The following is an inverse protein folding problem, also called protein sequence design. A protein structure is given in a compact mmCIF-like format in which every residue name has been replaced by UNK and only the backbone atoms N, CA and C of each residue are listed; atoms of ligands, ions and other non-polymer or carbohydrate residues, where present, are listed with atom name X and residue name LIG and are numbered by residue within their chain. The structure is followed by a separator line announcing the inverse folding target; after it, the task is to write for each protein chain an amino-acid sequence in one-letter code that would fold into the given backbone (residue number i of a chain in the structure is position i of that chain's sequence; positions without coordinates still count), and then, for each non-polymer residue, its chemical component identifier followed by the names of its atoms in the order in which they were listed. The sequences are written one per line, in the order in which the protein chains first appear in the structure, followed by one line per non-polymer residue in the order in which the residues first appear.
data_IF_744244298357
#
_entry.id   IF_744244298357
#
_cell.length_a   1.000
_cell.length_b   1.000
_cell.length_c   1.000
_cell.angle_alpha   90.00
_cell.angle_beta   90.00
_cell.angle_gamma   90.00
#
_symmetry.space_group_name_H-M   'P 1'
#
loop_
_entity.id
_entity.type
_entity.pdbx_description
1 polymer ?
#
# COMPACT_ATOMS: atom_id res chain seq x y z
N UNK A 1 -17.91 11.84 8.30
CA UNK A 1 -17.64 10.47 8.22
C UNK A 1 -18.01 10.51 6.62
N UNK A 2 -17.28 9.29 6.30
CA UNK A 2 -17.59 8.64 4.55
C UNK A 2 -19.04 8.82 4.08
N UNK A 3 -18.99 8.95 3.29
CA UNK A 3 -20.81 8.67 2.97
C UNK A 3 -20.55 7.37 1.67
N UNK A 4 -22.01 6.93 1.22
CA UNK A 4 -22.03 5.81 0.99
C UNK A 4 -21.39 5.93 -0.38
N UNK A 5 -21.69 7.18 -1.31
CA UNK A 5 -21.18 7.45 -2.26
C UNK A 5 -19.86 7.83 -2.36
N UNK A 6 -19.00 8.11 -1.83
CA UNK A 6 -17.89 8.24 -1.29
C UNK A 6 -17.01 7.10 -1.27
N UNK A 7 -18.12 6.28 -0.52
CA UNK A 7 -17.57 4.91 -0.32
C UNK A 7 -17.28 3.87 -1.56
N UNK A 8 -18.43 3.92 -2.14
CA UNK A 8 -18.52 3.37 -3.65
C UNK A 8 -17.50 3.90 -4.73
N UNK A 9 -17.12 4.77 -4.55
CA UNK A 9 -16.24 5.89 -5.37
C UNK A 9 -14.93 5.38 -5.05
N UNK A 10 -14.54 5.17 -3.71
CA UNK A 10 -12.83 4.70 -3.54
C UNK A 10 -12.72 3.31 -3.58
N UNK A 11 -14.18 2.45 -3.95
CA UNK A 11 -14.27 0.78 -3.68
C UNK A 11 -13.56 0.74 -5.63
N UNK A 12 -14.20 1.76 -6.39
CA UNK A 12 -13.82 1.65 -7.82
C UNK A 12 -12.67 2.12 -7.84
N UNK A 13 -12.21 3.09 -7.75
CA UNK A 13 -10.93 3.33 -7.82
C UNK A 13 -9.96 2.29 -7.54
N UNK A 14 -9.95 1.58 -6.24
CA UNK A 14 -8.91 0.82 -5.68
C UNK A 14 -9.23 -0.62 -7.00
N UNK A 15 -10.51 -1.09 -6.98
CA UNK A 15 -10.55 -2.31 -7.83
C UNK A 15 -10.09 -1.54 -9.74
N UNK A 16 -10.37 -0.34 -9.91
CA UNK A 16 -9.50 0.07 -11.28
C UNK A 16 -8.34 -0.62 -11.19
N UNK A 17 -7.40 0.31 -10.71
CA UNK A 17 -5.86 -0.09 -9.95
C UNK A 17 -5.76 -1.10 -10.07
N UNK A 18 -6.74 -1.86 -9.13
CA UNK A 18 -6.17 -3.80 -8.90
C UNK A 18 -6.65 -4.36 -10.87
N UNK A 19 -7.06 -4.14 -11.56
CA UNK A 19 -7.46 -4.04 -12.18
C UNK A 19 -6.35 -4.08 -14.07
N UNK A 20 -5.87 -2.35 -13.40
CA UNK A 20 -4.96 -2.08 -14.13
C UNK A 20 -3.39 -2.78 -14.15
N UNK A 21 -3.23 -3.35 -12.83
CA UNK A 21 -2.10 -4.23 -12.40
C UNK A 21 -2.29 -5.46 -12.96
N UNK A 22 -3.46 -6.26 -13.86
CA UNK A 22 -3.33 -7.54 -14.01
C UNK A 22 -4.68 -8.57 -13.43
N UNK A 23 -4.96 -7.64 -12.10
CA UNK A 23 -5.79 -8.89 -11.03
C UNK A 23 -7.43 -8.99 -12.09
N UNK A 24 -7.30 -10.15 -11.58
CA UNK A 24 -8.36 -11.53 -12.00
C UNK A 24 -9.06 -11.68 -10.88
N UNK A 25 -10.44 -11.30 -10.48
CA UNK A 25 -11.08 -11.41 -9.66
C UNK A 25 -11.48 -13.30 -9.39
N UNK A 26 -11.24 -13.89 -8.18
CA UNK A 26 -11.55 -15.05 -7.86
C UNK A 26 -12.72 -15.72 -8.76
N UNK A 27 -13.97 -15.05 -8.63
CA UNK A 27 -15.18 -15.23 -9.19
C UNK A 27 -14.96 -15.48 -11.13
N UNK A 28 -14.17 -15.18 -11.93
CA UNK A 28 -13.99 -15.04 -12.88
C UNK A 28 -13.04 -16.22 -12.88
N UNK A 29 -11.63 -16.04 -12.03
CA UNK A 29 -10.85 -17.28 -12.43
C UNK A 29 -11.53 -18.71 -11.94
N UNK A 30 -12.34 -18.87 -11.64
CA UNK A 30 -13.26 -19.97 -11.11
C UNK A 30 -14.17 -20.71 -12.42
N UNK A 31 -14.20 -20.03 -12.97
CA UNK A 31 -14.81 -20.27 -14.30
C UNK A 31 -13.72 -20.84 -15.39
N UNK A 32 -12.13 -20.52 -15.17
CA UNK A 32 -11.71 -21.29 -16.12
C UNK A 32 -11.57 -22.32 -15.45
N UNK A 33 -11.36 -23.29 -16.73
CA UNK A 33 -10.54 -25.07 -16.80
C UNK A 33 -9.59 -24.49 -15.60
N UNK A 34 -8.82 -25.55 -15.00
CA UNK A 34 -8.18 -25.53 -13.63
C UNK A 34 -6.78 -25.66 -14.10
N UNK A 35 -5.88 -26.56 -15.72
CA UNK A 35 -5.25 -26.81 -16.16
C UNK A 35 -5.09 -25.34 -16.63
N UNK A 36 -5.69 -24.97 -17.79
CA UNK A 36 -5.71 -23.88 -18.41
C UNK A 36 -5.41 -22.49 -17.46
N UNK A 37 -6.17 -22.61 -16.12
CA UNK A 37 -5.79 -21.59 -15.38
C UNK A 37 -4.33 -21.28 -14.67
N UNK A 38 -3.79 -22.52 -14.20
CA UNK A 38 -2.79 -22.64 -13.82
C UNK A 38 -1.19 -22.24 -15.01
N UNK A 39 -1.77 -22.49 -16.09
CA UNK A 39 -0.84 -22.22 -17.64
C UNK A 39 -1.01 -20.15 -17.46
N UNK A 40 -2.51 -20.04 -17.24
CA UNK A 40 -2.36 -18.76 -17.57
C UNK A 40 -1.55 -18.09 -16.39
N UNK A 41 -1.67 -18.24 -15.02
CA UNK A 41 -1.57 -18.18 -13.45
C UNK A 41 0.13 -18.12 -13.54
N UNK A 42 0.81 -19.22 -14.36
CA UNK A 42 2.14 -19.58 -14.36
C UNK A 42 2.95 -18.11 -15.97
N UNK A 43 2.50 -17.70 -16.53
CA UNK A 43 2.13 -16.89 -18.11
C UNK A 43 2.26 -15.76 -17.04
N UNK A 44 1.57 -15.42 -16.49
CA UNK A 44 1.33 -13.85 -15.73
C UNK A 44 2.28 -13.72 -14.48
N UNK A 45 2.64 -14.76 -13.76
CA UNK A 45 3.18 -14.60 -12.71
C UNK A 45 5.02 -14.66 -13.73
N UNK A 46 5.32 -14.92 -14.50
CA UNK A 46 6.48 -15.11 -15.05
C UNK A 46 6.62 -13.83 -15.57
N UNK A 47 5.65 -12.76 -16.68
CA UNK A 47 5.51 -11.71 -16.15
C UNK A 47 5.87 -10.68 -15.39
N UNK A 48 4.97 -10.89 -14.39
CA UNK A 48 5.12 -9.76 -12.68
C UNK A 48 6.52 -10.27 -12.35
N UNK A 49 7.24 -11.24 -12.82
CA UNK A 49 8.24 -11.01 -11.97
C UNK A 49 9.48 -9.92 -12.69
N UNK A 50 9.14 -10.31 -14.41
CA UNK A 50 9.85 -9.22 -15.13
C UNK A 50 10.00 -7.74 -14.41
N UNK A 51 8.79 -7.50 -14.48
CA UNK A 51 8.09 -6.01 -13.76
C UNK A 51 8.81 -5.77 -12.42
N UNK A 52 8.22 -6.36 -11.44
CA UNK A 52 8.08 -6.46 -10.08
C UNK A 52 9.53 -6.90 -9.52
N UNK A 53 10.53 -7.75 -10.56
CA UNK A 53 11.88 -7.20 -10.49
C UNK A 53 13.19 -5.50 -9.91
N UNK A 54 12.21 -4.93 -10.49
CA UNK A 54 12.69 -3.99 -10.38
C UNK A 54 11.99 -2.74 -9.12
N UNK A 55 10.72 -3.41 -8.57
CA UNK A 55 10.42 -2.49 -7.55
C UNK A 55 11.54 -3.76 -6.29
N UNK A 56 11.55 -4.50 -6.05
CA UNK A 56 12.39 -5.59 -5.53
C UNK A 56 13.52 -4.73 -5.41
N UNK A 57 14.25 -4.60 -6.46
CA UNK A 57 15.99 -4.27 -7.35
C UNK A 57 16.17 -2.63 -6.01
N UNK A 58 15.19 -1.87 -6.69
CA UNK A 58 15.13 -0.44 -5.98
C UNK A 58 14.82 -0.57 -4.33
N UNK A 59 14.28 -1.60 -3.96
CA UNK A 59 13.45 -1.44 -2.48
C UNK A 59 15.30 -2.30 -1.48
N UNK A 60 15.69 -3.15 -2.02
CA UNK A 60 16.66 -3.67 -1.74
C UNK A 60 18.06 -2.89 -1.53
N UNK A 61 18.47 -1.99 -3.40
CA UNK A 61 19.77 -0.76 -3.02
C UNK A 61 19.30 -0.56 -1.68
N UNK A 62 18.51 0.31 -1.49
CA UNK A 62 17.66 0.85 -0.45
C UNK A 62 17.88 0.44 0.76
N UNK A 63 18.28 -0.90 1.05
CA UNK A 63 18.18 -1.70 2.53
C UNK A 63 19.41 -1.63 3.05
N UNK A 64 19.90 -0.09 3.76
CA UNK A 64 20.81 -0.12 4.73
C UNK A 64 20.57 -0.28 6.14
N UNK A 65 18.91 -0.29 6.44
CA UNK A 65 18.84 -0.83 7.55
C UNK A 65 17.10 -1.08 7.76
N UNK A 66 17.30 -1.66 8.75
CA UNK A 66 15.42 -2.05 8.67
C UNK A 66 14.44 -1.31 9.54
N UNK A 67 15.24 -0.50 9.55
CA UNK A 67 14.29 0.66 10.52
C UNK A 67 13.81 1.91 9.64
N UNK A 68 14.18 1.67 8.58
CA UNK A 68 14.41 3.02 7.68
C UNK A 68 12.27 3.24 7.58
N UNK A 69 11.62 1.85 7.80
CA UNK A 69 10.27 2.21 7.57
C UNK A 69 9.76 3.40 7.91
N UNK A 70 9.92 2.84 9.40
CA UNK A 70 9.83 4.29 10.49
C UNK A 70 9.81 5.50 10.25
N UNK A 71 11.00 5.62 9.36
CA UNK A 71 11.06 7.19 9.24
C UNK A 71 10.44 7.38 7.94
N UNK A 72 9.77 6.64 7.08
CA UNK A 72 8.93 6.87 6.05
C UNK A 72 7.92 7.28 6.18
N UNK A 73 7.27 6.06 7.45
CA UNK A 73 6.37 6.51 8.32
C UNK A 73 5.97 7.67 8.90
N UNK A 74 6.95 8.29 9.20
CA UNK A 74 6.40 9.45 10.01
C UNK A 74 6.69 10.70 8.54
N UNK A 75 7.66 10.38 7.76
CA UNK A 75 7.83 11.65 6.32
C UNK A 75 6.33 12.13 5.91
N UNK A 76 5.94 10.60 5.44
CA UNK A 76 4.23 10.56 5.35
C UNK A 76 3.41 11.06 6.35
N UNK A 77 3.80 11.37 7.60
CA UNK A 77 2.87 11.75 8.29
C UNK A 77 3.38 13.79 8.46
N UNK A 78 4.63 13.83 8.34
CA UNK A 78 4.36 15.13 7.97
C UNK A 78 4.30 15.68 6.86
N UNK A 79 4.16 15.21 5.71
CA UNK A 79 3.45 15.45 4.33
C UNK A 79 1.87 15.52 4.12
N UNK A 80 1.64 15.43 5.26
CA UNK A 80 0.14 15.03 5.64
C UNK A 80 -0.79 16.66 5.64
N UNK A 81 -2.23 16.75 5.28
CA UNK A 81 -2.59 17.66 5.47
C UNK A 81 -3.46 17.50 7.03
N UNK A 82 -3.47 18.56 7.69
CA UNK A 82 -4.25 18.27 9.14
C UNK A 82 -5.63 19.71 9.31
N UNK A 83 -6.14 19.71 8.12
CA UNK A 83 -6.91 21.07 8.42
C UNK A 83 -8.42 20.66 9.21
N UNK A 84 -8.44 19.28 9.14
CA UNK A 84 -9.79 19.03 10.23
C UNK A 84 -9.24 18.58 11.42
N UNK A 85 -7.92 18.05 11.42
CA UNK A 85 -7.83 18.28 13.15
C UNK A 85 -7.78 19.81 13.72
N UNK A 86 -7.49 20.58 12.65
CA UNK A 86 -7.06 22.01 13.57
C UNK A 86 -8.48 22.54 13.58
N UNK A 87 -9.21 21.90 12.61
CA UNK A 87 -10.50 22.80 12.84
C UNK A 87 -10.98 22.48 14.04
N UNK A 88 -11.35 20.75 14.64
CA UNK A 88 -11.10 20.65 16.44
C UNK A 88 -10.52 21.08 17.01
N UNK A 89 -9.96 22.20 17.00
CA UNK A 89 -8.96 22.46 18.13
C UNK A 89 -7.96 21.27 18.51
N UNK A 90 -7.63 20.26 17.23
CA UNK A 90 -7.21 18.60 17.88
C UNK A 90 -5.53 19.24 17.36
N UNK A 91 -4.53 18.94 17.81
CA UNK A 91 -2.69 18.81 17.48
C UNK A 91 -2.77 17.86 16.49
N UNK A 92 -1.68 18.04 15.11
CA UNK A 92 -1.34 16.58 14.67
C UNK A 92 -1.12 15.81 15.68
N UNK A 93 -0.78 14.64 14.86
CA UNK A 93 -0.22 13.48 15.77
C UNK A 93 0.07 12.38 14.69
N UNK A 94 0.76 11.47 15.20
CA UNK A 94 1.19 10.05 14.94
C UNK A 94 1.92 9.23 15.97
N UNK A 95 0.87 7.82 16.04
CA UNK A 95 1.29 7.19 16.79
C UNK A 95 1.10 5.57 16.33
N UNK A 96 2.41 5.09 17.02
CA UNK A 96 2.91 3.89 16.89
C UNK A 96 2.53 2.80 18.01
N UNK A 97 1.50 2.06 17.76
CA UNK A 97 0.70 0.69 18.40
C UNK A 97 1.54 -0.42 18.30
N UNK A 98 2.81 -1.19 18.85
CA UNK A 98 3.24 -2.13 19.10
C UNK A 98 2.68 -3.05 19.67
N UNK A 99 2.68 -4.26 18.32
CA UNK A 99 1.72 -5.89 19.38
C UNK A 99 2.84 -6.62 18.66
N UNK A 100 2.54 -7.87 19.63
CA UNK A 100 3.50 -9.43 18.70
C UNK A 100 3.59 -9.43 17.05
N UNK A 101 2.46 -9.30 16.67
CA UNK A 101 2.39 -9.60 15.32
C UNK A 101 2.64 -8.86 14.13
N UNK A 102 1.80 -7.57 14.82
CA UNK A 102 1.45 -6.17 13.93
C UNK A 102 2.11 -4.52 14.57
N UNK A 103 1.85 -4.17 13.66
CA UNK A 103 2.46 -2.41 14.14
C UNK A 103 1.02 -2.10 13.76
N UNK A 104 0.50 -1.33 14.27
CA UNK A 104 -0.72 -0.05 13.59
C UNK A 104 -0.42 1.20 14.10
N UNK A 105 -0.49 2.08 13.01
CA UNK A 105 -0.19 3.23 13.22
C UNK A 105 -0.88 4.46 12.73
N UNK A 106 -1.28 4.99 13.64
CA UNK A 106 -2.49 6.15 13.36
C UNK A 106 -1.98 7.97 12.94
N UNK A 107 -2.92 8.63 12.23
CA UNK A 107 -2.82 10.07 12.42
C UNK A 107 -3.99 10.42 11.64
N UNK A 108 -3.91 11.84 12.42
CA UNK A 108 -5.61 12.59 12.44
C UNK A 108 -5.28 13.59 11.07
N UNK A 109 -4.86 13.15 10.29
CA UNK A 109 -4.54 13.38 8.67
C UNK A 109 -6.55 13.77 8.14
N UNK A 110 -6.01 14.51 7.08
CA UNK A 110 -7.78 14.75 6.65
C UNK A 110 -8.58 13.44 5.67
N UNK A 111 -7.27 12.59 5.37
CA UNK A 111 -8.10 11.54 4.92
C UNK A 111 -7.40 11.07 3.44
N UNK A 112 -7.24 9.88 2.72
CA UNK A 112 -6.73 9.58 1.83
C UNK A 112 -7.46 10.32 0.81
N UNK A 113 -6.89 10.69 0.16
CA UNK A 113 -7.62 11.06 -1.72
C UNK A 113 -7.14 9.79 -2.81
N UNK A 114 -8.11 10.25 -4.11
CA UNK A 114 -7.46 9.01 -4.87
C UNK A 114 -6.16 9.33 -5.42
N UNK A 115 -6.12 10.35 -5.30
CA UNK A 115 -4.55 10.46 -5.87
C UNK A 115 -3.35 10.15 -4.89
N UNK A 116 -3.78 10.31 -3.79
CA UNK A 116 -3.07 8.87 -2.27
C UNK A 116 -2.96 7.96 -2.61
N UNK A 117 -4.21 7.17 -3.00
CA UNK A 117 -4.30 5.50 -3.72
C UNK A 117 -3.27 5.34 -4.87
N UNK A 118 -3.37 6.53 -6.43
CA UNK A 118 -2.56 6.44 -7.36
C UNK A 118 -1.29 6.47 -6.53
N UNK A 119 -1.00 7.35 -6.01
CA UNK A 119 0.89 7.78 -5.85
C UNK A 119 1.07 6.39 -5.00
N UNK A 120 0.67 5.96 -4.11
CA UNK A 120 0.78 4.73 -3.39
C UNK A 120 0.72 3.92 -3.92
N UNK A 121 0.57 3.21 -4.61
CA UNK A 121 0.48 2.38 -6.01
C UNK A 121 1.03 2.85 -7.52
N UNK A 122 2.01 3.47 -7.43
CA UNK A 122 2.54 3.84 -8.06
C UNK A 122 4.71 3.27 -7.85
N UNK A 123 5.17 3.03 -9.17
CA UNK A 123 6.35 2.34 -9.20
C UNK A 123 7.04 3.46 -10.34
N UNK A 124 8.24 3.83 -10.25
CA UNK A 124 9.52 3.87 -11.18
C UNK A 124 8.61 5.08 -12.15
N UNK A 125 7.98 5.65 -11.69
CA UNK A 125 7.97 7.42 -12.87
C UNK A 125 8.61 8.62 -12.08
N UNK A 126 10.12 7.44 -12.50
CA UNK A 126 11.49 8.69 -12.74
C UNK A 126 11.27 9.97 -13.54
N UNK A 127 10.96 11.07 -12.67
CA UNK A 127 11.15 12.35 -13.91
C UNK A 127 12.83 12.52 -14.08
N UNK A 128 13.68 11.75 -13.79
CA UNK A 128 14.81 11.84 -13.68
C UNK A 128 15.50 10.80 -15.04
N UNK A 129 15.31 11.05 -16.16
CA UNK A 129 16.71 10.62 -16.99
C UNK A 129 17.58 10.79 -16.52
N UNK A 130 18.83 10.24 -15.56
CA UNK A 130 20.08 10.58 -16.07
C UNK A 130 20.25 11.76 -14.37
N UNK A 131 20.58 11.07 -12.91
CA UNK A 131 21.80 11.55 -12.71
C UNK A 131 22.61 9.86 -11.91
N UNK A 132 23.47 9.39 -11.95
CA UNK A 132 23.78 8.57 -10.66
C UNK A 132 23.84 9.48 -9.38
N UNK A 133 22.71 8.99 -8.10
CA UNK A 133 22.48 9.64 -7.16
C UNK A 133 21.35 10.41 -6.75
N UNK A 134 20.44 10.49 -7.20
CA UNK A 134 19.66 11.23 -6.20
C UNK A 134 18.35 11.40 -6.48
N UNK A 135 17.80 10.50 -4.72
CA UNK A 135 16.62 11.12 -4.22
C UNK A 135 15.41 11.22 -5.46
N UNK A 136 14.20 10.57 -4.88
CA UNK A 136 12.87 10.84 -5.03
C UNK A 136 12.05 9.97 -6.49
N UNK A 137 11.65 8.57 -6.32
CA UNK A 137 11.29 7.83 -6.77
C UNK A 137 9.57 7.81 -6.26
N UNK A 138 8.62 8.38 -6.81
CA UNK A 138 7.66 8.42 -5.80
C UNK A 138 6.86 7.09 -5.58
N UNK A 139 6.86 6.77 -4.29
CA UNK A 139 5.76 5.84 -4.12
C UNK A 139 7.30 4.77 -3.72
N UNK A 140 7.94 4.77 -4.03
CA UNK A 140 9.00 3.71 -3.26
C UNK A 140 9.44 3.70 -2.35
N UNK A 141 8.90 5.13 -1.25
CA UNK A 141 9.32 4.86 -0.07
C UNK A 141 8.42 4.06 0.77
N UNK A 142 7.30 4.03 0.76
CA UNK A 142 6.03 3.53 1.57
C UNK A 142 6.14 2.27 0.97
N UNK A 143 7.68 1.63 0.25
CA UNK A 143 6.89 0.21 0.10
C UNK A 143 8.38 -0.59 0.88
N UNK A 144 8.99 0.06 1.49
CA UNK A 144 10.18 -0.28 2.56
C UNK A 144 9.19 -0.66 3.99
N UNK A 145 8.02 -0.59 4.34
CA UNK A 145 7.22 -1.39 5.14
C UNK A 145 6.87 -2.83 4.79
N UNK A 146 7.40 -3.83 3.77
CA UNK A 146 7.56 -4.81 3.42
C UNK A 146 8.76 -5.17 3.69
N UNK A 147 9.65 -4.50 4.50
CA UNK A 147 11.23 -5.09 4.82
C UNK A 147 10.34 -5.63 6.53
N UNK A 148 9.37 -5.56 6.83
CA UNK A 148 8.97 -6.05 8.28
C UNK A 148 7.76 -6.44 8.53
N UNK A 149 7.31 -6.36 7.16
CA UNK A 149 5.47 -6.62 7.29
C UNK A 149 4.96 -7.71 5.81
N UNK A 150 4.60 -8.63 5.50
CA UNK A 150 3.71 -9.71 4.73
C UNK A 150 2.68 -9.14 4.22
N UNK A 151 1.91 -8.04 5.26
CA UNK A 151 0.55 -7.06 4.71
C UNK A 151 0.32 -5.97 5.62
N UNK A 152 0.16 -4.89 4.13
CA UNK A 152 -0.04 -3.91 4.92
C UNK A 152 -1.75 -3.49 4.73
N UNK A 153 -2.52 -3.35 5.52
CA UNK A 153 -4.01 -2.47 5.47
C UNK A 153 -3.62 -1.42 5.52
N UNK A 154 -4.81 -0.14 5.37
CA UNK A 154 -4.63 1.37 5.20
C UNK A 154 -6.50 1.24 5.19
N UNK A 155 -6.62 2.08 6.35
CA UNK A 155 -8.11 2.88 5.95
C UNK A 155 -7.86 4.38 6.33
N UNK A 156 -8.29 5.10 5.85
CA UNK A 156 -8.28 6.33 5.59
C UNK A 156 -9.86 7.07 5.01
N UNK A 157 -10.62 7.45 5.54
CA UNK A 157 -11.69 8.25 4.99
C UNK A 157 -12.70 7.10 4.25
N UNK A 158 -12.67 6.96 2.88
CA UNK A 158 -13.97 6.18 2.38
C UNK A 158 -12.97 5.10 1.96
N UNK A 159 -11.10 5.13 2.12
CA UNK A 159 -10.81 3.86 1.61
C UNK A 159 -10.16 2.79 2.85
N UNK A 160 -9.86 1.80 2.35
CA UNK A 160 -10.07 0.43 2.86
C UNK A 160 -9.72 -0.62 1.98
N UNK A 161 -8.25 -0.94 1.76
CA UNK A 161 -7.22 -1.85 1.08
C UNK A 161 -6.12 -2.32 1.72
N UNK A 162 -6.14 -3.29 1.18
CA UNK A 162 -4.41 -3.81 1.55
C UNK A 162 -3.56 -4.07 0.56
N UNK A 163 -2.34 -4.30 1.09
CA UNK A 163 -0.96 -4.83 0.12
C UNK A 163 -0.49 -5.68 0.57
N UNK A 164 -0.35 -6.82 -0.48
CA UNK A 164 0.34 -8.32 -0.15
C UNK A 164 1.80 -8.19 -0.44
N UNK A 165 3.02 -8.89 0.27
CA UNK A 165 4.31 -9.13 -0.02
C UNK A 165 4.67 -9.93 0.89
N UNK A 166 5.62 -11.21 0.03
CA UNK A 166 6.06 -11.94 0.95
C UNK A 166 7.38 -12.29 0.20
N UNK A 167 8.23 -12.65 0.96
CA UNK A 167 9.79 -13.25 0.40
C UNK A 167 9.51 -14.73 -0.83
N UNK A 168 9.80 -14.33 -1.92
CA UNK A 168 9.49 -15.22 -3.19
C UNK A 168 8.46 -14.79 -3.80
N UNK A 169 7.80 -13.91 -3.95
CA UNK A 169 6.57 -13.11 -4.67
C UNK A 169 7.19 -12.40 -5.92
N UNK A 170 6.36 -12.08 -6.81
CA UNK A 170 6.72 -11.16 -7.59
C UNK A 170 6.99 -10.07 -7.76
N UNK A 171 6.79 -9.37 -6.20
CA UNK A 171 6.78 -7.78 -6.12
C UNK A 171 5.68 -6.91 -6.20
N UNK A 172 4.69 -7.07 -7.37
CA UNK A 172 3.38 -6.83 -7.83
C UNK A 172 2.78 -6.42 -6.04
N UNK A 173 2.81 -7.22 -5.62
CA UNK A 173 1.95 -7.56 -4.19
C UNK A 173 2.47 -6.13 -3.54
N UNK A 174 3.14 -5.37 -3.56
CA UNK A 174 3.78 -4.21 -3.17
C UNK A 174 2.70 -2.60 -3.52
N UNK A 175 2.35 -3.59 -4.92
CA UNK A 175 1.98 -1.95 -5.52
C UNK A 175 0.39 -1.77 -5.71
N UNK A 176 0.00 -3.39 -6.39
CA UNK A 176 -1.33 -3.86 -6.44
C UNK A 176 -2.31 -3.68 -5.10
N UNK A 177 -3.39 -3.24 -5.23
CA UNK A 177 -3.98 -2.53 -3.75
C UNK A 177 -5.55 -3.77 -4.05
N UNK A 178 -5.57 -4.86 -2.59
CA UNK A 178 -6.58 -5.32 -3.08
C UNK A 178 -7.47 -4.57 -1.95
N UNK A 179 -8.63 -4.85 -2.49
CA UNK A 179 -9.93 -4.09 -1.84
C UNK A 179 -10.30 -5.09 0.05
N UNK A 180 -10.67 -4.71 0.82
CA UNK A 180 -10.24 -5.27 2.08
C UNK A 180 -11.64 -4.38 2.57
N UNK A 181 -12.80 -4.82 2.87
CA UNK A 181 -14.17 -4.64 3.53
C UNK A 181 -13.75 -4.46 5.12
N UNK A 182 -13.92 -3.75 6.09
CA UNK A 182 -14.11 -3.15 6.98
C UNK A 182 -15.26 -2.98 7.40
N UNK A 183 -16.12 -3.61 8.68
CA UNK A 183 -17.14 -3.05 9.52
C UNK A 183 -17.10 -1.96 10.40
N UNK A 184 -15.84 -1.95 11.13
CA UNK A 184 -15.88 -0.83 11.75
C UNK A 184 -15.60 0.82 10.88
N UNK A 185 -16.75 1.83 11.40
CA UNK A 185 -16.48 2.90 10.77
C UNK A 185 -15.29 3.57 11.09
N UNK A 186 -14.61 4.35 10.39
CA UNK A 186 -13.51 5.12 11.48
C UNK A 186 -14.00 6.77 11.44
N UNK A 187 -13.66 7.18 13.00
CA UNK A 187 -14.25 8.19 13.77
C UNK A 187 -12.99 9.69 12.73
N UNK A 188 -13.55 10.34 11.98
CA UNK A 188 -12.97 11.15 11.01
C UNK A 188 -12.32 12.43 12.40
N UNK A 189 -11.59 13.03 11.92
CA UNK A 189 -10.13 12.39 11.50
C UNK A 189 -9.33 11.15 11.58
N UNK A 190 -9.23 10.31 10.79
CA UNK A 190 -7.97 9.39 11.37
C UNK A 190 -7.89 8.33 10.14
N UNK A 191 -6.47 8.06 9.96
CA UNK A 191 -6.16 7.07 9.05
C UNK A 191 -5.63 6.52 9.92
N UNK A 192 -5.81 4.78 9.80
CA UNK A 192 -4.70 3.90 10.33
C UNK A 192 -3.87 2.88 9.24
N UNK A 193 -2.96 2.61 9.63
CA UNK A 193 -2.03 2.14 8.66
C UNK A 193 -1.46 0.53 9.57
N UNK A 194 -2.14 -0.71 8.99
CA UNK A 194 -1.80 -1.58 10.13
C UNK A 194 -0.80 -2.66 9.48
N UNK A 195 0.05 -2.68 9.48
CA UNK A 195 1.56 -3.61 9.21
C UNK A 195 1.03 -5.12 10.32
N UNK A 196 1.14 -6.18 9.43
CA UNK A 196 0.82 -7.23 9.75
C UNK A 196 2.70 -7.77 9.50
N UNK A 197 3.17 -7.98 10.71
CA UNK A 197 4.40 -8.63 10.63
C UNK A 197 4.79 -9.71 9.90
N UNK A 198 5.80 -9.87 9.67
CA UNK A 198 6.84 -11.32 9.20
C UNK A 198 7.05 -12.44 10.25
N UNK A 199 6.38 -13.63 10.00
CA UNK A 199 6.86 -14.78 11.06
C UNK A 199 8.13 -15.21 11.22
N UNK A 200 9.16 -14.73 10.41
CA UNK A 200 10.31 -14.69 10.16
C UNK A 200 11.20 -13.69 10.95
N UNK A 201 11.37 -13.19 12.01
CA UNK A 201 12.53 -12.55 12.53
C UNK A 201 14.09 -13.02 11.91
N UNK A 202 14.94 -12.31 11.36
CA UNK A 202 16.23 -12.57 11.22
C UNK A 202 16.99 -12.67 12.27
#
# INVERSE_FOLDING_TARGET
MATPDSIKAAREAVENIATQHGHVGQDKLQQIQPELRLEIEKALFSKDLIIGSSVITLAKNLYSSKARFVFELLQNADDNKYTKASSLGSKPFVSFRIFPRKIVVECNEDGFTQQNLEAICAVGQSSKTGAQGYIGEKGIDFKFVFMVAHKVHIQSGPFSFSFGHKPGDSGMGMISPMLEETSEELESPLTIITLHLQDTGD
#
